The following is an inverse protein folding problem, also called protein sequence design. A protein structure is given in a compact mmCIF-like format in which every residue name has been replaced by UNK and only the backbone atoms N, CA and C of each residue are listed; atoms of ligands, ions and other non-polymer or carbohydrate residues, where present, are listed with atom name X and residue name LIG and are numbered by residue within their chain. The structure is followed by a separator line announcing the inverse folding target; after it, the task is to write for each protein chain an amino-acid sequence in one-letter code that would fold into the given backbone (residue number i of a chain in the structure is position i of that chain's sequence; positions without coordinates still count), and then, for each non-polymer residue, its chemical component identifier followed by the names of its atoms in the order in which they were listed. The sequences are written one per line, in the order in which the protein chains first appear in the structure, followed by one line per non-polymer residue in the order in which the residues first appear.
data_IF_918443819136
#
_entry.id   IF_918443819136
#
_cell.length_a   1.000
_cell.length_b   1.000
_cell.length_c   1.000
_cell.angle_alpha   90.00
_cell.angle_beta   90.00
_cell.angle_gamma   90.00
#
_symmetry.space_group_name_H-M   'P 1'
#
loop_
_entity.id
_entity.type
_entity.pdbx_description
1 polymer ?
#
# COMPACT_ATOMS: atom_id res chain seq x y z
N UNK A 1 4.71 2.89 10.45
CA UNK A 1 3.52 3.37 9.03
C UNK A 1 4.31 2.99 7.94
N UNK A 2 4.24 1.89 7.43
CA UNK A 2 4.41 1.82 6.12
C UNK A 2 3.80 2.63 4.60
N UNK A 3 4.86 2.63 3.94
CA UNK A 3 4.41 3.27 2.55
C UNK A 3 4.70 2.52 1.33
N UNK A 4 3.94 2.76 0.30
CA UNK A 4 4.46 1.46 -0.56
C UNK A 4 4.39 3.12 -1.70
N UNK A 5 4.76 2.75 -2.55
CA UNK A 5 3.93 3.43 -4.43
C UNK A 5 3.37 2.78 -4.96
N UNK A 6 2.21 2.96 -5.33
CA UNK A 6 1.00 2.27 -6.39
C UNK A 6 1.07 3.08 -7.77
N UNK A 7 1.47 1.81 -8.83
CA UNK A 7 1.33 2.56 -10.19
C UNK A 7 0.01 2.10 -10.41
N UNK A 8 -0.81 2.57 -11.41
CA UNK A 8 -2.12 2.76 -12.14
C UNK A 8 -3.28 3.36 -11.20
N UNK A 9 -3.29 3.89 -10.28
CA UNK A 9 -4.38 4.20 -9.41
C UNK A 9 -4.48 5.81 -9.71
N UNK A 10 -5.41 5.29 -10.80
CA UNK A 10 -6.32 7.09 -11.92
C UNK A 10 -7.50 6.93 -11.15
N UNK A 11 -8.11 6.74 -10.13
CA UNK A 11 -9.26 6.61 -9.83
C UNK A 11 -9.93 6.49 -8.15
N UNK A 12 -11.00 7.20 -7.50
CA UNK A 12 -11.46 6.95 -6.28
C UNK A 12 -11.79 5.40 -6.18
N UNK A 13 -11.66 4.39 -7.18
CA UNK A 13 -12.22 3.34 -7.04
C UNK A 13 -10.79 2.12 -6.98
N UNK A 14 -9.65 2.55 -6.78
CA UNK A 14 -9.15 2.23 -6.91
C UNK A 14 -8.29 2.10 -5.42
N UNK A 15 -8.19 3.19 -4.64
CA UNK A 15 -8.22 3.77 -2.79
C UNK A 15 -9.18 2.26 -2.77
N UNK A 16 -10.65 2.35 -2.58
CA UNK A 16 -11.23 0.82 -1.90
C UNK A 16 -10.57 -0.45 -2.46
N UNK A 17 -10.42 -0.69 -3.38
CA UNK A 17 -9.84 -2.33 -3.75
C UNK A 17 -8.26 -2.24 -3.28
N UNK A 18 -7.08 -1.25 -2.87
CA UNK A 18 -6.36 -1.52 -2.24
C UNK A 18 -6.93 -1.70 -0.83
N UNK A 19 -7.89 -0.42 -0.23
CA UNK A 19 -7.82 -0.77 1.20
C UNK A 19 -8.58 -1.98 1.28
N UNK A 20 -9.64 -2.77 0.72
CA UNK A 20 -9.91 -4.18 0.96
C UNK A 20 -8.79 -5.02 1.13
N UNK A 21 -7.99 -4.90 -0.49
CA UNK A 21 -7.13 -6.00 -0.16
C UNK A 21 -5.90 -5.89 1.49
N UNK A 22 -5.79 -5.33 1.69
CA UNK A 22 -5.07 -4.89 2.56
C UNK A 22 -5.85 -4.96 4.25
N UNK A 23 -7.33 -4.88 4.26
CA UNK A 23 -8.28 -5.17 5.09
C UNK A 23 -8.19 -6.90 4.98
N UNK A 24 -8.30 -7.04 4.08
CA UNK A 24 -8.20 -9.18 3.54
C UNK A 24 -7.10 -9.06 4.52
N UNK A 25 -6.25 -9.04 5.11
CA UNK A 25 -5.26 -9.67 5.52
C UNK A 25 -4.77 -8.74 6.89
N UNK A 26 -5.58 -8.12 6.97
CA UNK A 26 -5.33 -7.57 8.44
C UNK A 26 -6.60 -7.04 8.56
N UNK A 27 -7.80 -6.47 9.34
CA UNK A 27 -8.75 -6.19 9.38
C UNK A 27 -8.83 -4.95 10.48
N UNK A 28 -7.77 -4.94 10.92
CA UNK A 28 -7.23 -3.43 12.00
C UNK A 28 -6.56 -2.36 10.91
N UNK A 29 -5.90 -2.98 9.91
CA UNK A 29 -5.00 -2.17 9.01
C UNK A 29 -5.61 -0.43 8.63
N UNK A 30 -4.66 0.25 9.44
CA UNK A 30 -5.71 1.36 8.61
C UNK A 30 -4.55 2.25 7.03
N UNK A 31 -5.37 2.09 6.20
CA UNK A 31 -4.55 2.81 5.21
C UNK A 31 -5.26 3.91 4.67
N UNK A 32 -4.11 4.54 4.06
CA UNK A 32 -4.57 6.13 3.63
C UNK A 32 -4.08 5.77 2.62
N UNK A 33 -4.60 6.77 1.49
CA UNK A 33 -4.33 6.72 -0.08
C UNK A 33 -4.18 8.02 -0.73
N UNK A 34 -2.73 8.44 -0.78
CA UNK A 34 -2.24 9.86 -1.51
C UNK A 34 -2.42 9.54 -3.11
N UNK A 35 -3.21 10.34 -3.61
CA UNK A 35 -2.93 10.37 -4.92
C UNK A 35 -2.44 10.90 -5.14
N UNK A 36 -2.25 11.93 -4.72
CA UNK A 36 -1.18 13.71 -5.54
C UNK A 36 -0.16 12.75 -5.32
N UNK A 37 0.93 12.43 -4.43
CA UNK A 37 1.94 11.58 -4.09
C UNK A 37 1.83 10.55 -5.07
N UNK A 38 1.08 9.75 -4.90
CA UNK A 38 0.90 8.06 -5.88
C UNK A 38 1.29 7.47 -5.28
N UNK A 39 0.59 7.61 -3.53
CA UNK A 39 1.82 6.60 -2.47
C UNK A 39 0.37 6.23 -1.62
N UNK A 40 0.59 4.76 -0.91
CA UNK A 40 -0.42 4.37 0.05
C UNK A 40 0.17 3.97 1.54
N UNK A 41 -0.14 5.05 2.19
CA UNK A 41 0.71 4.57 3.81
C UNK A 41 0.15 3.45 4.75
N UNK A 42 0.19 2.49 4.69
CA UNK A 42 -0.33 1.35 5.64
C UNK A 42 -0.42 1.14 7.15
N UNK A 43 -1.15 1.40 7.85
CA UNK A 43 -0.45 1.18 9.65
C UNK A 43 -0.93 -0.56 9.92
N UNK A 44 0.00 -1.27 9.84
CA UNK A 44 -0.28 -2.66 10.75
C UNK A 44 0.80 -3.47 11.02
N UNK A 45 0.75 -4.36 11.68
CA UNK A 45 1.34 -4.40 12.39
C UNK A 45 2.30 -6.05 11.70
N UNK A 46 1.89 -6.18 10.62
CA UNK A 46 2.18 -7.45 9.50
C UNK A 46 3.39 -6.71 9.04
N UNK A 47 4.40 -7.60 8.27
CA UNK A 47 5.59 -7.55 7.86
C UNK A 47 5.07 -6.85 6.01
N UNK A 48 6.05 -6.13 5.56
CA UNK A 48 5.76 -5.42 4.43
C UNK A 48 5.36 -6.17 3.21
N UNK A 49 6.12 -7.39 3.51
CA UNK A 49 6.08 -8.47 1.88
C UNK A 49 4.87 -8.72 2.19
N UNK A 50 4.28 -8.91 3.46
CA UNK A 50 2.32 -9.59 3.00
C UNK A 50 1.43 -8.24 2.88
N UNK A 51 2.08 -7.65 2.90
CA UNK A 51 0.78 -6.25 2.44
C UNK A 51 1.48 -6.00 0.91
N UNK A 52 2.43 -5.72 0.67
CA UNK A 52 3.02 -5.89 -0.44
C UNK A 52 2.32 -6.81 -1.50
N UNK A 53 2.37 -8.38 -1.42
CA UNK A 53 1.54 -9.27 -1.75
C UNK A 53 0.07 -9.20 -1.92
N UNK A 54 -0.77 -8.71 -0.87
CA UNK A 54 -2.16 -8.68 -0.88
C UNK A 54 -2.12 -7.24 -1.70
N UNK A 55 -1.65 -6.06 -2.10
CA UNK A 55 -1.55 -5.63 -2.75
C UNK A 55 -1.72 -6.07 -4.46
N UNK A 56 -0.74 -6.55 -5.15
CA UNK A 56 -0.45 -7.78 -6.01
C UNK A 56 -1.48 -8.38 -6.51
N UNK A 57 -1.93 -9.19 -5.71
CA UNK A 57 -2.86 -10.19 -5.56
C UNK A 57 -4.30 -9.55 -6.36
N UNK A 58 -4.16 -8.63 -5.52
CA UNK A 58 -5.49 -7.59 -6.02
C UNK A 58 -5.27 -6.86 -7.47
N UNK A 59 -4.07 -7.46 -8.03
CA UNK A 59 -3.73 -6.74 -9.51
C UNK A 59 -3.36 -5.33 -9.55
N UNK A 60 -2.91 -4.79 -9.07
CA UNK A 60 -1.83 -4.40 -8.37
C UNK A 60 -0.64 -4.15 -8.44
N UNK A 61 -0.01 -3.04 -9.27
CA UNK A 61 1.31 -2.90 -9.16
C UNK A 61 1.96 -2.04 -8.11
N UNK A 62 2.47 -2.94 -6.51
CA UNK A 62 2.95 -1.85 -5.49
C UNK A 62 4.72 -2.29 -5.31
N UNK A 63 5.33 -1.21 -4.99
CA UNK A 63 6.32 -1.42 -4.36
C UNK A 63 6.69 -1.01 -3.06
N UNK A 64 7.36 -1.27 -2.05
CA UNK A 64 7.68 -0.81 -0.81
C UNK A 64 8.67 0.50 -0.71
N UNK A 65 8.10 1.70 -0.45
CA UNK A 65 8.80 2.19 -0.56
C UNK A 65 9.84 2.68 0.56
N UNK A 66 11.17 2.07 1.07
CA UNK A 66 11.89 2.13 2.50
C UNK A 66 12.19 3.66 2.31
N UNK A 67 11.64 3.94 4.05
CA UNK A 67 11.87 5.42 4.51
C UNK A 67 13.82 5.32 4.56
N UNK A 68 13.98 6.15 3.54
CA UNK A 68 15.79 6.60 3.44
C UNK A 68 16.48 5.13 2.98
N UNK A 69 16.65 6.08 1.20
CA UNK A 69 18.17 5.83 0.81
C UNK A 69 18.80 7.43 1.32
N UNK A 70 19.31 7.02 2.16
CA UNK A 70 21.01 7.70 2.74
C UNK A 70 21.58 7.03 2.88
N UNK A 71 23.02 6.42 1.58
CA UNK A 71 23.57 7.02 1.28
C UNK A 71 25.09 6.51 2.11
N UNK A 72 25.79 5.62 1.80
CA UNK A 72 26.85 5.82 2.62
C UNK A 72 27.93 6.78 2.46
#
# INVERSE_FOLDING_TARGET
MQVFKVDGMTCAHCERAITGAVQAIDASAQVQVDLSAGEVRVHTTHPVDQVLEAIINAGYKAEAVPAAKTSH
#
